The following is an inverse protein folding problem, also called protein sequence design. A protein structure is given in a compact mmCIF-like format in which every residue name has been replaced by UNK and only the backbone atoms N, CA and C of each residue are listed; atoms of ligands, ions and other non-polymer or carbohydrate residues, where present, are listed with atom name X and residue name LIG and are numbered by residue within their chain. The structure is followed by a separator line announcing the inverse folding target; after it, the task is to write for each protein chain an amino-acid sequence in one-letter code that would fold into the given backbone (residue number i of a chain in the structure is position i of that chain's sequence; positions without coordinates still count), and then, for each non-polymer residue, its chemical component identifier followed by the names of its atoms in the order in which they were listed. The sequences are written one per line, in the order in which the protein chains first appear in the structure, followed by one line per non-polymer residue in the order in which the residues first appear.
data_IF_984515697017
#
_entry.id   IF_984515697017
#
_cell.length_a   1.000
_cell.length_b   1.000
_cell.length_c   1.000
_cell.angle_alpha   90.00
_cell.angle_beta   90.00
_cell.angle_gamma   90.00
#
_symmetry.space_group_name_H-M   'P 1'
#
loop_
_entity.id
_entity.type
_entity.pdbx_description
1 polymer ?
#
# COMPACT_ATOMS: atom_id res chain seq x y z
N UNK A 1 -2.25 -35.53 31.59
CA UNK A 1 -1.93 -36.18 30.36
C UNK A 1 -1.70 -35.71 28.67
N UNK A 2 -0.78 -34.99 28.73
CA UNK A 2 -0.36 -34.40 27.47
C UNK A 2 -0.15 -34.96 26.25
N UNK A 3 -0.83 -34.82 25.45
CA UNK A 3 -0.48 -35.16 23.81
C UNK A 3 -0.04 -34.28 23.06
N UNK A 4 1.80 -34.80 22.44
CA UNK A 4 2.36 -34.45 21.55
C UNK A 4 2.44 -35.11 20.44
N UNK A 5 2.08 -34.20 18.95
CA UNK A 5 2.47 -34.85 17.77
C UNK A 5 3.57 -33.98 17.14
N UNK A 6 3.87 -35.16 16.22
CA UNK A 6 4.93 -34.72 15.82
C UNK A 6 4.50 -34.37 14.04
N UNK A 7 5.39 -33.47 13.44
CA UNK A 7 4.94 -33.39 12.30
C UNK A 7 6.09 -33.91 11.31
N UNK A 8 5.99 -35.03 10.27
CA UNK A 8 7.34 -35.48 9.37
C UNK A 8 6.88 -34.35 8.13
N UNK A 9 7.97 -34.24 7.52
CA UNK A 9 8.17 -32.94 6.41
C UNK A 9 8.74 -33.69 5.47
N UNK A 10 8.49 -34.07 4.21
CA UNK A 10 9.40 -34.81 3.59
C UNK A 10 10.32 -33.78 2.77
N UNK A 11 11.41 -34.22 2.56
CA UNK A 11 12.88 -33.57 1.93
C UNK A 11 12.21 -32.68 0.70
N UNK A 12 11.51 -33.91 -0.23
CA UNK A 12 11.40 -33.46 -1.84
C UNK A 12 10.53 -32.16 -1.29
N UNK A 13 9.56 -32.34 -0.71
CA UNK A 13 8.12 -31.43 -0.64
C UNK A 13 8.43 -30.08 0.32
N UNK A 14 9.29 -30.22 0.84
CA UNK A 14 10.04 -28.86 1.52
C UNK A 14 11.26 -28.32 0.58
N UNK A 15 11.73 -28.82 0.16
CA UNK A 15 12.56 -28.24 -1.26
C UNK A 15 12.10 -27.82 -2.53
N UNK A 16 10.81 -28.50 -3.24
CA UNK A 16 9.77 -28.12 -3.93
C UNK A 16 9.31 -26.61 -3.53
N UNK A 17 8.67 -26.66 -2.84
CA UNK A 17 8.04 -25.29 -2.07
C UNK A 17 9.13 -24.02 -1.92
N UNK A 18 10.50 -24.53 -1.19
CA UNK A 18 11.17 -23.61 -1.21
C UNK A 18 11.83 -23.10 -2.63
N UNK A 19 11.78 -23.91 -3.75
CA UNK A 19 11.73 -23.80 -4.86
C UNK A 19 10.85 -22.79 -5.56
N UNK A 20 9.52 -22.76 -4.55
CA UNK A 20 8.17 -22.12 -5.73
C UNK A 20 8.54 -20.50 -4.84
N UNK A 21 8.76 -20.51 -3.46
CA UNK A 21 8.91 -19.36 -2.75
C UNK A 21 9.91 -18.53 -3.56
N UNK A 22 11.36 -19.53 -3.85
CA UNK A 22 12.37 -18.37 -4.28
C UNK A 22 11.90 -17.81 -5.83
N UNK A 23 10.91 -18.40 -6.32
CA UNK A 23 10.50 -18.11 -7.76
C UNK A 23 9.36 -16.70 -7.44
N UNK A 24 8.65 -17.33 -6.65
CA UNK A 24 8.00 -15.88 -6.20
C UNK A 24 8.56 -14.86 -5.98
N UNK A 25 9.36 -14.87 -4.71
CA UNK A 25 10.11 -13.70 -4.91
C UNK A 25 10.86 -12.95 -5.79
N UNK A 26 11.70 -13.92 -6.30
CA UNK A 26 12.19 -13.15 -7.98
C UNK A 26 11.35 -12.88 -8.25
N UNK A 27 10.28 -13.15 -8.93
CA UNK A 27 9.09 -12.28 -9.85
C UNK A 27 9.17 -10.91 -9.98
N UNK A 28 9.40 -10.40 -11.09
CA UNK A 28 8.92 -8.88 -11.17
C UNK A 28 7.54 -8.38 -11.03
N UNK A 29 6.58 -9.39 -11.19
CA UNK A 29 5.31 -9.16 -10.97
C UNK A 29 4.58 -8.76 -9.28
N UNK A 30 5.76 -9.25 -8.46
CA UNK A 30 5.63 -8.71 -6.94
C UNK A 30 5.79 -6.93 -6.77
N UNK A 31 6.82 -6.82 -6.84
CA UNK A 31 7.11 -5.31 -7.22
C UNK A 31 5.81 -4.80 -8.51
N UNK A 32 5.18 -5.11 -9.00
CA UNK A 32 3.77 -4.51 -10.01
C UNK A 32 2.68 -4.54 -8.74
N UNK A 33 2.07 -5.75 -8.16
CA UNK A 33 1.20 -6.14 -7.01
C UNK A 33 1.33 -5.17 -5.81
N UNK A 34 2.73 -4.92 -5.43
CA UNK A 34 2.99 -4.16 -4.30
C UNK A 34 2.73 -2.51 -4.58
N UNK A 35 3.05 -2.39 -5.80
CA UNK A 35 2.84 -0.51 -5.93
C UNK A 35 1.09 -0.55 -6.24
N UNK A 36 0.71 -1.32 -7.06
CA UNK A 36 -0.77 -1.42 -7.14
C UNK A 36 -1.55 -1.11 -5.73
N UNK A 37 -0.85 -2.38 -4.94
CA UNK A 37 -1.82 -2.62 -3.69
C UNK A 37 -1.11 -0.88 -3.03
N UNK A 38 -0.54 -0.16 -2.48
CA UNK A 38 -0.09 1.11 -2.08
C UNK A 38 -0.82 2.24 -2.48
N UNK A 39 -0.52 2.03 -3.84
CA UNK A 39 -1.63 3.04 -4.63
C UNK A 39 -3.08 3.04 -4.36
N UNK A 40 -3.47 1.96 -4.55
CA UNK A 40 -4.77 2.06 -4.66
C UNK A 40 -5.21 2.13 -2.78
N UNK A 41 -4.77 1.68 -1.81
CA UNK A 41 -4.30 2.04 -0.76
C UNK A 41 -4.42 3.59 -0.20
N UNK A 42 -3.54 4.04 -0.32
CA UNK A 42 -3.26 5.77 -0.73
C UNK A 42 -4.49 6.24 -0.75
N UNK A 43 -5.06 6.08 -2.47
CA UNK A 43 -6.34 6.66 -3.06
C UNK A 43 -7.57 6.36 -1.89
N UNK A 44 -7.84 5.00 -1.57
CA UNK A 44 -8.99 4.76 -0.85
C UNK A 44 -9.18 5.39 0.55
N UNK A 45 -7.76 5.52 1.12
CA UNK A 45 -7.73 6.45 2.23
C UNK A 45 -7.89 8.03 2.15
N UNK A 46 -7.11 8.35 1.12
CA UNK A 46 -7.51 9.92 0.91
C UNK A 46 -8.79 10.34 0.09
N UNK A 47 -9.79 9.52 -0.08
CA UNK A 47 -11.02 9.15 -1.02
C UNK A 47 -11.92 9.43 0.57
N UNK A 48 -11.27 9.18 1.67
CA UNK A 48 -12.23 8.99 2.69
C UNK A 48 -11.80 10.53 3.71
N UNK A 49 -11.00 11.30 2.97
CA UNK A 49 -10.66 12.41 3.33
C UNK A 49 -9.66 12.04 4.85
N UNK A 50 -8.95 11.22 4.99
CA UNK A 50 -8.24 10.75 6.36
C UNK A 50 -6.43 10.58 5.68
N UNK A 51 -5.69 10.99 6.65
CA UNK A 51 -4.16 10.70 6.31
C UNK A 51 -3.30 9.73 7.01
N UNK A 52 -2.23 9.80 6.19
CA UNK A 52 -1.42 8.40 6.51
C UNK A 52 -1.31 8.29 8.19
N UNK A 53 -1.85 8.58 8.85
CA UNK A 53 -1.74 8.44 10.96
C UNK A 53 -3.06 8.43 11.07
N UNK A 54 -4.25 7.52 9.87
CA UNK A 54 -5.48 7.94 10.56
C UNK A 54 -6.20 8.87 10.60
N UNK A 55 -5.96 9.62 11.01
CA UNK A 55 -6.47 11.08 11.03
C UNK A 55 -7.28 11.70 10.17
N UNK A 56 -8.09 12.09 10.42
CA UNK A 56 -9.61 13.08 9.65
C UNK A 56 -8.25 14.35 9.16
N UNK A 57 -8.29 14.56 7.57
CA UNK A 57 -7.61 15.49 7.01
C UNK A 57 -7.90 16.91 7.78
N UNK A 58 -6.95 18.04 7.94
CA UNK A 58 -7.35 19.39 8.56
C UNK A 58 -8.21 20.00 7.65
N UNK A 59 -8.78 20.73 8.48
CA UNK A 59 -10.19 21.35 7.45
C UNK A 59 -9.20 22.54 6.54
N UNK A 60 -10.31 22.85 5.67
CA UNK A 60 -10.09 24.44 5.07
C UNK A 60 -10.13 25.49 5.94
N UNK A 61 -8.69 26.39 5.56
CA UNK A 61 -8.34 27.84 6.46
C UNK A 61 -9.81 28.57 6.64
N UNK A 62 -10.08 29.15 7.56
CA UNK A 62 -11.37 29.87 7.72
C UNK A 62 -11.28 31.17 6.56
N UNK A 63 -10.49 31.29 5.84
CA UNK A 63 -10.24 32.40 4.73
C UNK A 63 -10.74 31.22 3.77
N UNK A 64 -10.69 30.17 3.55
CA UNK A 64 -11.13 29.62 1.93
C UNK A 64 -12.58 30.08 2.03
N UNK A 65 -13.38 30.02 0.98
CA UNK A 65 -14.68 29.83 0.85
C UNK A 65 -15.58 28.32 0.58
N UNK A 66 -14.44 27.51 0.83
CA UNK A 66 -14.73 25.67 1.13
C UNK A 66 -15.13 25.68 2.53
N UNK A 67 -15.99 25.02 3.10
CA UNK A 67 -16.24 24.56 4.01
C UNK A 67 -16.34 23.04 4.10
N UNK A 68 -15.64 22.37 5.58
CA UNK A 68 -15.86 20.97 5.96
C UNK A 68 -14.58 19.83 5.29
N UNK A 69 -14.75 18.93 5.65
CA UNK A 69 -13.15 18.04 5.40
C UNK A 69 -13.07 18.07 3.43
N UNK A 70 -12.06 18.45 3.49
CA UNK A 70 -11.17 18.59 1.82
C UNK A 70 -11.25 17.10 1.17
N UNK A 71 -11.72 17.80 0.35
CA UNK A 71 -12.63 16.50 -0.62
C UNK A 71 -11.74 16.38 -1.94
N UNK A 72 -10.28 15.57 -1.48
CA UNK A 72 -9.05 15.92 -2.89
C UNK A 72 -9.24 14.92 -4.20
N UNK A 73 -11.05 14.06 -3.94
CA UNK A 73 -11.41 13.97 -5.58
C UNK A 73 -11.38 14.89 -6.57
N UNK A 74 -11.72 16.41 -5.27
CA UNK A 74 -12.87 17.45 -5.94
C UNK A 74 -11.66 18.32 -7.09
N UNK A 75 -10.15 18.05 -6.94
CA UNK A 75 -9.46 18.41 -7.71
C UNK A 75 -8.91 17.92 -8.99
N UNK A 76 -9.19 16.59 -9.01
CA UNK A 76 -9.11 15.24 -9.93
C UNK A 76 -7.76 14.75 -10.15
N UNK A 77 -6.73 15.57 -10.57
CA UNK A 77 -5.63 16.43 -10.73
C UNK A 77 -4.38 15.44 -9.75
N UNK A 78 -5.27 15.46 -8.48
CA UNK A 78 -3.71 14.88 -7.26
C UNK A 78 -4.44 13.27 -6.90
N UNK A 79 -5.49 13.01 -7.16
CA UNK A 79 -5.46 11.36 -7.44
C UNK A 79 -5.55 10.76 -8.00
N UNK A 80 -5.34 10.97 -9.62
CA UNK A 80 -5.22 10.99 -10.56
C UNK A 80 -3.48 10.79 -11.19
N UNK A 81 -3.13 11.59 -10.15
CA UNK A 81 -1.30 11.74 -10.26
C UNK A 81 -1.09 10.72 -9.19
N UNK A 82 -1.50 9.86 -8.59
CA UNK A 82 -0.89 9.11 -7.53
C UNK A 82 -0.69 7.85 -8.59
N UNK A 83 0.75 7.63 -9.10
CA UNK A 83 1.39 6.43 -10.14
C UNK A 83 2.23 5.65 -9.12
N UNK A 84 2.60 4.58 -9.61
CA UNK A 84 4.10 3.71 -9.21
C UNK A 84 4.57 3.39 -10.24
N UNK A 85 6.06 3.31 -9.87
CA UNK A 85 7.34 2.47 -11.28
C UNK A 85 7.53 1.26 -10.89
N UNK A 86 7.40 0.00 -11.18
CA UNK A 86 7.94 -0.85 -10.31
C UNK A 86 9.47 -1.07 -10.89
N UNK A 87 10.46 -1.57 -9.50
CA UNK A 87 11.31 -1.88 -10.40
C UNK A 87 11.59 -3.79 -9.99
N UNK A 88 10.73 -4.59 -10.43
CA UNK A 88 10.50 -5.63 -10.95
C UNK A 88 10.68 -6.06 -9.34
N UNK A 89 11.36 -7.51 -8.47
CA UNK A 89 10.98 -8.03 -7.40
C UNK A 89 11.70 -7.29 -6.33
N UNK A 90 13.08 -5.96 -6.34
CA UNK A 90 13.20 -5.34 -5.42
C UNK A 90 12.08 -4.17 -5.09
N UNK A 91 10.86 -4.07 -5.50
CA UNK A 91 9.92 -3.09 -5.03
C UNK A 91 9.19 -1.86 -5.86
N UNK A 92 8.12 -1.39 -5.49
CA UNK A 92 7.55 -0.29 -6.19
C UNK A 92 7.87 1.22 -5.74
N UNK A 93 8.18 2.16 -6.61
CA UNK A 93 8.53 3.38 -6.00
C UNK A 93 7.15 4.34 -6.20
N UNK A 94 6.70 4.83 -5.16
CA UNK A 94 4.77 5.59 -5.37
C UNK A 94 5.43 7.06 -5.85
N UNK A 95 4.95 7.38 -6.84
CA UNK A 95 5.26 8.77 -7.24
C UNK A 95 3.75 9.45 -7.23
N UNK A 96 3.98 10.99 -6.66
CA UNK A 96 2.65 11.85 -7.27
C UNK A 96 3.32 13.10 -7.90
N UNK A 97 2.83 13.16 -9.14
CA UNK A 97 3.32 14.14 -9.67
C UNK A 97 3.01 15.46 -9.89
N UNK A 98 2.02 15.51 -8.89
CA UNK A 98 1.15 16.78 -9.01
C UNK A 98 1.32 17.68 -8.02
N UNK A 99 1.60 19.01 -8.37
CA UNK A 99 2.43 20.15 -7.59
C UNK A 99 1.22 20.46 -6.30
N UNK A 100 -0.03 20.70 -6.55
CA UNK A 100 -1.15 20.68 -5.68
C UNK A 100 -0.85 19.65 -4.79
N UNK A 101 -0.48 18.19 -5.11
CA UNK A 101 -0.80 17.20 -4.48
C UNK A 101 0.55 17.60 -3.19
N UNK A 102 2.03 17.98 -3.71
CA UNK A 102 2.73 18.29 -3.31
C UNK A 102 2.73 19.28 -1.81
N UNK A 103 1.43 20.47 -2.24
CA UNK A 103 1.34 21.39 -1.41
C UNK A 103 0.55 21.34 -0.01
N UNK A 104 -0.37 20.04 -0.54
CA UNK A 104 -1.44 18.93 0.57
C UNK A 104 -0.41 18.06 1.48
N UNK A 105 1.11 17.40 0.82
CA UNK A 105 1.57 16.87 1.35
C UNK A 105 2.35 17.94 2.28
N UNK A 106 3.31 18.83 2.21
CA UNK A 106 4.03 19.61 2.65
C UNK A 106 3.48 20.64 3.77
N UNK A 107 2.22 20.75 3.48
CA UNK A 107 2.14 22.26 4.04
C UNK A 107 2.17 23.24 3.03
N UNK A 108 1.72 24.32 3.47
CA UNK A 108 2.02 25.98 2.88
C UNK A 108 1.75 26.68 4.19
N UNK A 109 1.94 27.98 4.28
CA UNK A 109 1.34 29.26 5.13
C UNK A 109 0.11 28.95 4.78
N UNK A 110 -0.25 29.25 3.42
CA UNK A 110 -1.81 29.46 3.50
C UNK A 110 -2.65 27.96 3.25
N UNK A 111 -1.88 26.63 3.73
CA UNK A 111 -2.69 25.38 3.07
C UNK A 111 -2.21 24.38 4.35
N UNK A 112 -2.85 23.99 5.31
CA UNK A 112 -2.82 23.17 6.06
C UNK A 112 -2.20 21.76 5.04
N UNK A 113 -1.01 21.31 6.12
CA UNK A 113 -0.30 19.83 5.78
C UNK A 113 -1.63 18.45 5.88
N UNK A 114 -1.31 17.66 4.99
CA UNK A 114 -2.11 16.83 4.50
C UNK A 114 -1.60 15.72 4.01
N UNK A 115 -0.94 14.60 5.15
CA UNK A 115 -0.08 13.50 4.60
C UNK A 115 -0.75 12.96 4.10
N UNK A 116 -0.84 12.68 3.17
CA UNK A 116 -1.58 11.35 2.48
C UNK A 116 -1.01 10.10 2.11
N UNK A 117 0.49 10.71 1.68
CA UNK A 117 1.19 9.93 0.92
C UNK A 117 1.46 8.77 2.24
N UNK A 118 2.28 7.64 1.73
CA UNK A 118 3.11 6.54 2.66
C UNK A 118 2.16 5.32 3.59
N UNK A 119 3.00 4.43 4.46
CA UNK A 119 1.92 3.32 4.49
C UNK A 119 1.91 2.89 6.01
N UNK A 120 0.85 2.75 6.84
CA UNK A 120 0.99 2.84 8.10
C UNK A 120 1.74 0.73 8.46
N UNK A 121 2.15 1.07 9.77
CA UNK A 121 2.62 -0.51 10.13
C UNK A 121 1.34 -1.13 9.74
N UNK A 122 -0.22 -1.10 10.07
CA UNK A 122 -0.62 -2.06 9.58
C UNK A 122 -1.30 -2.35 8.29
N UNK A 123 -1.01 -1.02 7.51
CA UNK A 123 -1.29 -1.19 6.15
C UNK A 123 0.50 -2.18 4.96
N UNK A 124 1.83 -2.06 6.01
CA UNK A 124 2.53 -3.15 5.91
C UNK A 124 2.44 -4.22 5.66
N UNK A 125 1.83 -4.61 7.00
CA UNK A 125 1.21 -5.84 7.17
C UNK A 125 0.21 -6.44 5.98
N UNK A 126 -0.82 -5.10 5.84
CA UNK A 126 -1.87 -6.13 4.34
C UNK A 126 -0.80 -6.41 3.75
N UNK A 127 0.08 -5.06 3.11
CA UNK A 127 0.81 -5.60 2.10
C UNK A 127 1.44 -7.03 1.80
N UNK A 128 2.07 -7.47 3.23
CA UNK A 128 2.23 -8.92 3.43
C UNK A 128 1.60 -9.82 3.16
N UNK A 129 0.66 -10.07 3.68
CA UNK A 129 -0.31 -10.70 3.40
C UNK A 129 -1.37 -10.55 2.31
N UNK A 130 -1.63 -9.60 1.23
CA UNK A 130 -2.36 -9.90 0.71
C UNK A 130 -1.40 -9.79 -0.74
N UNK A 131 -0.22 -9.26 -0.98
CA UNK A 131 0.41 -9.50 -1.83
C UNK A 131 1.46 -10.71 -1.85
N UNK A 132 1.88 -11.31 -0.90
CA UNK A 132 2.80 -12.07 -0.58
C UNK A 132 2.34 -13.87 -0.23
N UNK A 133 1.50 -13.43 1.21
CA UNK A 133 1.39 -14.43 2.11
C UNK A 133 -0.12 -15.42 1.58
N UNK A 134 -0.89 -14.19 0.93
CA UNK A 134 -2.63 -15.44 0.48
C UNK A 134 -1.86 -15.83 -1.02
N UNK A 135 -1.02 -15.02 -2.10
CA UNK A 135 -0.81 -15.88 -3.31
C UNK A 135 0.13 -16.78 -3.15
N UNK A 136 0.91 -17.25 -2.15
CA UNK A 136 1.61 -18.13 -2.05
C UNK A 136 0.97 -19.32 -1.16
N UNK A 137 0.14 -19.27 -0.33
CA UNK A 137 -0.97 -20.42 -0.34
C UNK A 137 -1.52 -21.01 -1.25
N UNK A 138 -2.23 -19.95 -1.76
CA UNK A 138 -3.03 -20.28 -2.87
C UNK A 138 -2.38 -21.62 -3.80
N UNK A 139 -0.85 -21.17 -4.46
CA UNK A 139 -0.41 -21.98 -5.20
C UNK A 139 0.11 -22.97 -4.58
N UNK A 140 0.39 -23.30 -3.40
CA UNK A 140 0.66 -23.91 -2.68
C UNK A 140 -0.40 -25.23 -2.32
N UNK A 141 -1.35 -24.72 -1.88
CA UNK A 141 -2.79 -25.44 -2.07
C UNK A 141 -3.31 -26.26 -3.05
N UNK A 142 -3.42 -25.60 -4.17
CA UNK A 142 -3.29 -26.20 -6.02
C UNK A 142 -2.37 -26.88 -6.54
N UNK A 143 -1.00 -26.92 -5.96
CA UNK A 143 -0.27 -27.89 -6.26
C UNK A 143 0.05 -29.41 -5.88
#
# INVERSE_FOLDING_TARGET
MGVSATVIVNEWEAKSTLEMIEDFISSSELGDSAGEFVADRIVKRTLKGIDVNDNDFAPYSINTPKTGTPNLRDTGAMLNSISFISNGSTGAVIECESPIAQYHQDGTSKMPQREFMGLTSADEVDLVNEVIIYPLIAQITWS
#
